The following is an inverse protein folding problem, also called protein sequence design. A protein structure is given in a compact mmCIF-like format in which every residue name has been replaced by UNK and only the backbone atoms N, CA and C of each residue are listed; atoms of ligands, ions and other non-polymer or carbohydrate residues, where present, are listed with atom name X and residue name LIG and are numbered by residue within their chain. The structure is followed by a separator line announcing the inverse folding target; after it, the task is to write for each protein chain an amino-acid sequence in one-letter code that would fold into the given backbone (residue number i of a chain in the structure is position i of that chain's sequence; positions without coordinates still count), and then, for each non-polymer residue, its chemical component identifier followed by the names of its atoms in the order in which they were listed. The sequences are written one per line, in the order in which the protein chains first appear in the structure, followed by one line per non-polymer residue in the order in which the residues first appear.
data_IF_148645932325
#
_entry.id   IF_148645932325
#
_cell.length_a   1.000
_cell.length_b   1.000
_cell.length_c   1.000
_cell.angle_alpha   90.00
_cell.angle_beta   90.00
_cell.angle_gamma   90.00
#
_symmetry.space_group_name_H-M   'P 1'
#
loop_
_entity.id
_entity.type
_entity.pdbx_description
1 polymer ?
#
# COMPACT_ATOMS: atom_id res chain seq x y z
N UNK A 1 12.00 -10.80 38.59
CA UNK A 1 12.92 -11.24 37.05
C UNK A 1 12.09 -10.52 36.20
N UNK A 2 12.20 -9.41 35.79
CA UNK A 2 11.52 -8.86 34.34
C UNK A 2 11.77 -9.48 33.30
N UNK A 3 10.60 -9.69 32.51
CA UNK A 3 11.11 -10.48 30.88
C UNK A 3 11.63 -9.35 30.21
N UNK A 4 12.59 -9.79 29.58
CA UNK A 4 13.20 -8.49 28.51
C UNK A 4 12.16 -8.18 27.68
N UNK A 5 12.73 -6.32 27.80
CA UNK A 5 11.79 -5.46 26.75
C UNK A 5 11.38 -6.76 25.07
N UNK A 6 10.63 -6.40 24.87
CA UNK A 6 9.85 -6.94 23.37
C UNK A 6 11.32 -6.18 22.70
N UNK A 7 12.22 -7.34 21.43
CA UNK A 7 12.96 -7.04 20.59
C UNK A 7 12.17 -5.94 19.68
N UNK A 8 12.17 -4.70 19.18
CA UNK A 8 11.67 -4.26 18.61
C UNK A 8 11.54 -4.73 17.02
N UNK A 9 10.46 -4.93 16.71
CA UNK A 9 9.97 -5.34 15.42
C UNK A 9 10.60 -4.56 14.31
N UNK A 10 11.22 -4.92 13.40
CA UNK A 10 12.11 -4.43 12.27
C UNK A 10 10.99 -3.38 11.90
N UNK A 11 11.20 -1.95 12.08
CA UNK A 11 10.37 -1.13 11.34
C UNK A 11 9.72 -1.23 10.02
N UNK A 12 8.74 -2.01 9.49
CA UNK A 12 8.29 -2.22 8.39
C UNK A 12 7.99 -0.78 7.81
N UNK A 13 7.97 -1.01 6.16
CA UNK A 13 7.60 0.28 5.28
C UNK A 13 6.81 0.18 4.42
N UNK A 14 5.12 1.38 4.73
CA UNK A 14 4.59 1.09 3.92
C UNK A 14 4.59 1.41 2.77
N UNK A 15 3.84 0.76 1.92
CA UNK A 15 3.72 1.60 -0.01
C UNK A 15 1.99 2.44 0.46
N UNK A 16 2.29 3.80 0.22
CA UNK A 16 1.14 4.67 0.11
C UNK A 16 0.43 4.83 -1.87
N UNK A 17 -0.27 3.84 -2.14
CA UNK A 17 -0.83 4.52 -3.53
C UNK A 17 -2.45 4.63 -3.42
N UNK A 18 -2.81 5.22 -4.67
CA UNK A 18 -3.92 5.42 -4.58
C UNK A 18 -4.46 6.03 -6.17
N UNK A 19 -5.83 6.47 -6.32
CA UNK A 19 -6.38 7.10 -7.19
C UNK A 19 -6.05 8.58 -7.16
N UNK A 20 -5.81 9.35 -8.69
CA UNK A 20 -5.58 10.80 -8.65
C UNK A 20 -6.67 11.64 -8.21
N UNK A 21 -8.15 11.15 -8.52
CA UNK A 21 -9.10 12.01 -7.58
C UNK A 21 -9.66 11.46 -6.74
N UNK A 22 -9.46 12.03 -5.67
CA UNK A 22 -9.61 11.78 -4.42
C UNK A 22 -11.24 12.22 -3.45
N UNK A 23 -12.08 12.76 -4.89
CA UNK A 23 -13.29 13.26 -4.95
C UNK A 23 -13.23 14.24 -3.30
N UNK A 24 -14.82 15.34 -3.56
CA UNK A 24 -14.93 16.50 -3.10
C UNK A 24 -13.64 16.51 -1.16
N UNK A 25 -13.28 17.53 -1.60
CA UNK A 25 -12.69 17.53 0.06
C UNK A 25 -11.96 16.91 0.78
N UNK A 26 -10.85 15.63 -0.24
CA UNK A 26 -10.12 14.44 -0.06
C UNK A 26 -11.37 13.13 0.91
N UNK A 27 -12.24 13.73 0.71
CA UNK A 27 -13.20 12.39 1.44
C UNK A 27 -13.00 10.63 1.03
N UNK A 28 -12.55 10.67 -0.16
CA UNK A 28 -11.60 9.26 -0.32
C UNK A 28 -10.66 8.69 0.42
N UNK A 29 -9.74 9.76 0.60
CA UNK A 29 -8.30 9.94 1.24
C UNK A 29 -9.09 9.75 2.66
N UNK A 30 -9.68 10.18 2.79
CA UNK A 30 -10.06 10.43 4.89
C UNK A 30 -10.49 9.30 4.99
N UNK A 31 -11.30 8.35 4.22
CA UNK A 31 -12.39 7.38 5.03
C UNK A 31 -11.39 6.30 4.31
N UNK A 32 -10.64 6.01 3.54
CA UNK A 32 -9.94 5.14 3.22
C UNK A 32 -8.32 4.83 3.49
N UNK A 33 -7.77 5.81 4.00
CA UNK A 33 -6.07 5.88 3.78
C UNK A 33 -5.95 6.41 5.33
N UNK A 34 -6.43 7.29 6.05
CA UNK A 34 -6.05 8.09 7.41
C UNK A 34 -6.17 7.16 8.50
N UNK A 35 -7.14 5.90 8.35
CA UNK A 35 -7.13 4.87 9.55
C UNK A 35 -5.69 3.74 9.61
N UNK A 36 -5.57 3.84 8.07
CA UNK A 36 -4.65 2.93 7.72
C UNK A 36 -3.11 3.36 8.23
N UNK A 37 -2.94 4.64 7.54
CA UNK A 37 -1.61 5.44 7.82
C UNK A 37 -1.68 5.69 9.12
N UNK A 38 -2.79 6.38 10.56
CA UNK A 38 -2.16 5.78 11.33
C UNK A 38 -2.15 4.85 12.28
N UNK A 39 -3.10 3.87 11.57
CA UNK A 39 -2.06 2.33 12.59
C UNK A 39 -0.93 1.65 11.98
N UNK A 40 -0.65 2.85 11.30
CA UNK A 40 0.93 2.45 10.78
C UNK A 40 1.93 3.48 11.37
N UNK A 41 1.92 5.11 11.91
CA UNK A 41 2.36 5.46 12.53
C UNK A 41 2.27 4.99 14.13
N UNK A 42 1.54 4.36 14.23
CA UNK A 42 0.88 3.99 16.08
C UNK A 42 2.56 2.99 16.32
N UNK A 43 3.29 2.32 15.38
CA UNK A 43 3.61 1.19 15.28
C UNK A 43 4.61 1.39 14.74
N UNK A 44 5.20 2.97 14.35
CA UNK A 44 6.37 3.73 13.87
C UNK A 44 7.25 2.75 12.56
N UNK A 45 6.25 2.59 11.32
CA UNK A 45 6.15 2.33 10.16
C UNK A 45 6.89 3.48 9.79
N UNK A 46 7.61 3.20 8.61
CA UNK A 46 8.12 4.29 7.76
C UNK A 46 7.27 4.26 6.34
N UNK A 47 7.04 5.31 5.56
CA UNK A 47 6.66 5.70 4.33
C UNK A 47 7.10 5.51 3.06
N UNK A 48 6.54 4.88 1.88
CA UNK A 48 7.32 5.34 0.65
C UNK A 48 6.23 5.84 -0.04
N UNK A 49 6.22 6.62 -1.10
CA UNK A 49 4.93 7.41 -1.22
C UNK A 49 5.68 7.97 -2.98
N UNK A 50 4.66 7.78 -4.05
CA UNK A 50 5.12 8.18 -5.14
C UNK A 50 5.18 10.05 -5.27
N UNK A 51 5.60 11.02 -6.01
CA UNK A 51 5.54 12.71 -6.31
C UNK A 51 4.49 12.82 -6.62
N UNK A 52 3.23 11.78 -7.03
CA UNK A 52 1.70 12.40 -7.60
C UNK A 52 0.49 12.55 -7.22
N UNK A 53 -0.30 13.62 -8.12
CA UNK A 53 -1.43 14.29 -7.48
C UNK A 53 -2.69 13.11 -6.54
N UNK A 54 -3.55 13.10 -5.90
CA UNK A 54 -4.40 12.25 -5.33
C UNK A 54 -4.10 12.04 -4.12
N UNK A 55 -4.12 10.58 -3.88
CA UNK A 55 -3.91 10.40 -2.51
C UNK A 55 -2.64 10.43 -2.52
N UNK A 56 -1.53 10.23 -3.22
CA UNK A 56 0.18 10.28 -2.88
C UNK A 56 0.52 11.94 -2.17
N UNK A 57 -0.32 12.57 -2.82
CA UNK A 57 0.13 13.84 -1.93
C UNK A 57 -0.57 14.35 -1.01
N UNK A 58 -2.01 14.12 -0.89
CA UNK A 58 -3.01 13.81 0.72
C UNK A 58 -2.03 13.41 1.45
N UNK A 59 -1.17 11.68 1.38
CA UNK A 59 -0.72 11.17 1.98
C UNK A 59 0.48 12.35 2.43
N UNK A 60 0.78 12.56 1.78
CA UNK A 60 2.45 13.54 2.20
C UNK A 60 2.06 14.67 2.84
N UNK A 61 0.94 15.69 2.83
CA UNK A 61 0.80 16.24 3.30
C UNK A 61 0.04 16.30 4.86
N UNK A 62 -0.41 15.17 5.10
CA UNK A 62 -1.06 14.36 5.91
C UNK A 62 0.08 13.88 6.99
N UNK A 63 1.17 13.06 6.59
CA UNK A 63 1.87 12.47 7.57
C UNK A 63 3.09 14.04 8.02
N UNK A 64 2.98 14.83 7.04
CA UNK A 64 3.75 15.82 7.55
C UNK A 64 3.42 16.93 8.27
N UNK A 65 2.22 16.78 8.28
CA UNK A 65 1.15 18.00 9.60
C UNK A 65 1.20 16.91 10.88
N UNK A 66 1.63 15.42 10.80
CA UNK A 66 1.38 14.74 12.31
C UNK A 66 2.86 14.99 12.70
N UNK A 67 3.13 14.65 14.02
CA UNK A 67 4.44 14.48 14.47
C UNK A 67 5.61 13.42 14.17
N UNK A 68 5.39 13.11 12.96
CA UNK A 68 7.00 11.75 12.57
C UNK A 68 7.82 12.59 12.51
N UNK A 69 8.95 12.17 12.24
CA UNK A 69 10.09 12.75 11.58
C UNK A 69 9.95 12.69 10.19
N UNK A 70 10.22 13.72 8.89
CA UNK A 70 10.26 14.26 7.93
C UNK A 70 11.62 12.88 7.17
N UNK A 71 12.55 12.16 8.15
CA UNK A 71 13.00 11.11 7.70
C UNK A 71 12.74 9.67 7.52
N UNK A 72 11.27 9.67 7.87
CA UNK A 72 10.58 7.97 7.84
C UNK A 72 9.97 8.19 6.69
N UNK A 73 9.49 9.60 5.74
CA UNK A 73 8.96 9.44 4.37
C UNK A 73 10.24 9.50 3.19
N UNK A 74 9.79 8.83 2.72
CA UNK A 74 10.38 8.42 0.98
C UNK A 74 9.88 8.74 0.09
N UNK A 75 10.16 9.67 -1.17
CA UNK A 75 9.56 10.16 -2.25
C UNK A 75 10.10 9.59 -3.24
N UNK A 76 10.04 8.53 -3.71
CA UNK A 76 10.03 8.27 -5.25
C UNK A 76 10.20 8.97 -5.87
N UNK A 77 11.11 9.38 -7.11
CA UNK A 77 10.67 9.82 -8.17
C UNK A 77 11.79 9.05 -9.33
N UNK A 78 11.11 9.26 -10.93
CA UNK A 78 12.10 9.11 -12.04
C UNK A 78 12.91 10.53 -12.14
N UNK A 79 13.98 10.14 -12.68
CA UNK A 79 14.83 11.41 -12.93
C UNK A 79 14.02 12.87 -13.68
N UNK A 80 12.93 12.60 -14.31
CA UNK A 80 12.57 13.65 -14.78
C UNK A 80 11.63 14.47 -13.51
N UNK A 81 11.42 13.25 -13.19
CA UNK A 81 10.13 14.34 -12.05
C UNK A 81 11.34 14.97 -10.76
N UNK A 82 12.21 14.08 -10.29
CA UNK A 82 13.16 15.12 -9.68
C UNK A 82 14.03 16.12 -10.18
N UNK A 83 13.98 16.69 -11.54
CA UNK A 83 14.98 18.06 -12.02
C UNK A 83 13.09 18.87 -12.01
N UNK A 84 12.36 17.83 -12.02
CA UNK A 84 10.66 19.14 -11.87
C UNK A 84 10.59 19.90 -10.42
N UNK A 85 10.24 18.73 -9.35
CA UNK A 85 10.01 18.97 -8.19
C UNK A 85 10.66 18.21 -7.40
N UNK A 86 11.72 17.49 -7.19
CA UNK A 86 13.10 16.75 -6.73
C UNK A 86 13.45 17.90 -5.17
N UNK A 87 13.67 19.48 -5.47
CA UNK A 87 14.02 20.24 -4.42
C UNK A 87 12.65 20.62 -3.34
N UNK A 88 11.45 20.59 -3.98
CA UNK A 88 10.38 21.13 -3.19
C UNK A 88 10.70 20.14 -2.40
N UNK A 89 9.94 18.49 -2.26
CA UNK A 89 10.48 17.47 -1.72
C UNK A 89 11.60 17.84 -0.91
N UNK A 90 12.79 17.69 -0.98
CA UNK A 90 13.95 17.97 0.05
C UNK A 90 13.92 19.70 0.32
N UNK A 91 13.60 20.12 0.41
CA UNK A 91 12.69 21.50 0.94
C UNK A 91 12.24 20.80 2.39
N UNK A 92 11.18 19.80 2.47
CA UNK A 92 10.37 19.73 3.23
C UNK A 92 10.80 18.37 4.17
N UNK A 93 12.22 18.46 3.95
CA UNK A 93 13.14 17.45 5.10
C UNK A 93 12.89 16.01 4.69
N UNK A 94 12.04 15.42 3.58
CA UNK A 94 11.95 14.19 3.25
C UNK A 94 13.12 13.45 2.53
N UNK A 95 13.16 12.16 2.35
CA UNK A 95 14.16 11.24 1.77
C UNK A 95 13.60 11.78 0.17
N UNK A 96 14.16 11.78 -0.57
CA UNK A 96 13.96 11.53 -2.19
C UNK A 96 14.91 10.25 -2.89
N UNK A 97 14.14 9.37 -3.30
CA UNK A 97 15.03 8.60 -3.80
C UNK A 97 14.58 8.53 -5.53
N UNK A 98 15.76 8.92 -6.28
CA UNK A 98 15.21 8.69 -7.56
C UNK A 98 15.68 7.72 -8.28
N UNK A 99 14.96 6.97 -9.21
CA UNK A 99 15.18 5.47 -9.43
C UNK A 99 16.21 5.79 -10.76
N UNK A 100 16.90 4.28 -10.02
CA UNK A 100 18.11 4.03 -10.82
C UNK A 100 17.79 3.46 -12.71
N UNK A 101 18.41 4.52 -13.42
CA UNK A 101 18.15 3.73 -14.72
C UNK A 101 18.07 5.53 -15.87
N UNK A 102 17.62 4.66 -17.05
CA UNK A 102 17.50 5.68 -18.24
C UNK A 102 16.74 6.86 -17.95
N UNK A 103 16.89 8.07 -18.63
CA UNK A 103 15.79 9.30 -18.38
C UNK A 103 14.70 8.79 -18.59
N UNK A 104 14.42 8.09 -19.42
CA UNK A 104 12.85 7.23 -19.89
C UNK A 104 12.31 6.21 -18.90
N UNK A 105 12.64 6.12 -17.92
CA UNK A 105 12.00 5.86 -16.72
C UNK A 105 10.68 6.44 -17.02
N UNK A 106 9.57 4.95 -16.43
CA UNK A 106 8.37 5.62 -16.63
C UNK A 106 7.33 5.35 -15.24
N UNK A 107 6.45 6.18 -14.49
CA UNK A 107 5.56 5.98 -13.50
C UNK A 107 5.80 4.67 -13.24
N UNK A 108 5.60 3.14 -14.01
CA UNK A 108 5.38 1.62 -13.72
C UNK A 108 6.89 1.33 -13.29
N UNK A 109 8.01 1.76 -13.67
CA UNK A 109 9.14 1.37 -13.11
C UNK A 109 9.43 2.39 -11.81
N UNK A 110 9.25 3.69 -11.54
CA UNK A 110 9.34 3.70 -10.09
C UNK A 110 8.23 3.46 -9.19
N UNK A 111 7.14 2.61 -9.62
CA UNK A 111 5.63 2.44 -8.87
C UNK A 111 6.25 0.59 -8.65
N UNK A 112 6.91 -0.65 -9.32
CA UNK A 112 7.63 -1.09 -9.16
C UNK A 112 9.19 -1.14 -8.62
N UNK A 113 9.71 0.26 -8.76
CA UNK A 113 10.71 0.14 -7.04
C UNK A 113 10.26 0.71 -5.42
N UNK A 114 9.26 1.33 -5.57
CA UNK A 114 8.49 1.70 -4.27
C UNK A 114 7.94 -0.04 -4.10
N UNK A 115 7.46 -0.63 -4.70
CA UNK A 115 6.72 -2.00 -4.27
C UNK A 115 8.26 -3.20 -4.11
N UNK A 116 9.16 -2.88 -4.36
CA UNK A 116 10.66 -3.32 -4.26
C UNK A 116 10.86 -2.92 -2.80
N UNK A 117 10.93 -1.36 -2.32
CA UNK A 117 11.35 -1.30 -1.41
C UNK A 117 10.32 -0.81 -0.23
N UNK A 118 9.15 -1.52 -0.26
CA UNK A 118 8.88 -1.60 0.87
C UNK A 118 8.20 -3.18 1.22
N UNK A 119 7.57 -3.29 2.52
CA UNK A 119 7.18 -4.40 3.25
C UNK A 119 5.74 -5.08 2.81
N UNK A 120 4.94 -3.63 3.01
CA UNK A 120 3.59 -4.15 2.48
C UNK A 120 2.95 -2.54 2.02
N UNK A 121 1.72 -3.01 1.57
CA UNK A 121 0.77 -1.95 1.12
C UNK A 121 -0.47 -1.38 1.78
N UNK A 122 -0.19 0.45 1.67
CA UNK A 122 -1.53 0.89 2.03
C UNK A 122 -2.15 1.63 0.60
N UNK A 123 -2.66 0.80 0.08
CA UNK A 123 -3.40 0.96 -1.19
C UNK A 123 -5.25 0.74 -1.22
N UNK A 124 -5.84 1.31 -2.16
CA UNK A 124 -7.24 1.13 -2.45
C UNK A 124 -7.69 1.88 -3.69
N UNK A 125 -7.99 0.81 -4.79
CA UNK A 125 -8.37 1.50 -6.00
C UNK A 125 -10.09 1.70 -5.18
N UNK A 126 -10.83 2.12 -6.08
CA UNK A 126 -12.42 2.25 -6.46
C UNK A 126 -12.83 0.88 -7.05
N UNK A 127 -13.87 -0.03 -6.45
CA UNK A 127 -14.10 -1.59 -7.13
C UNK A 127 -15.07 -0.66 -7.96
N UNK A 128 -15.50 -1.43 -8.97
CA UNK A 128 -16.47 -0.94 -10.13
C UNK A 128 -17.68 -0.77 -9.68
N UNK A 129 -18.67 -0.76 -8.40
CA UNK A 129 -19.44 0.09 -8.87
C UNK A 129 -19.25 1.46 -8.23
N UNK A 130 -18.44 1.94 -7.37
CA UNK A 130 -17.98 2.71 -6.38
C UNK A 130 -17.42 3.65 -8.01
N UNK A 131 -16.80 3.19 -9.02
CA UNK A 131 -15.93 3.71 -10.05
C UNK A 131 -16.95 4.44 -10.86
N UNK A 132 -18.57 3.26 -11.11
CA UNK A 132 -18.99 3.90 -12.32
C UNK A 132 -20.01 4.70 -11.62
N UNK A 133 -20.37 4.71 -10.16
CA UNK A 133 -20.97 5.84 -9.59
C UNK A 133 -19.36 7.21 -9.36
N UNK A 134 -19.01 7.11 -9.34
CA UNK A 134 -18.15 8.41 -9.53
C UNK A 134 -17.99 8.93 -10.79
N UNK A 135 -17.46 8.32 -11.42
CA UNK A 135 -17.08 8.52 -13.03
C UNK A 135 -18.05 8.51 -14.04
N UNK A 136 -19.25 8.28 -14.02
CA UNK A 136 -20.16 8.15 -14.98
C UNK A 136 -20.03 7.66 -16.60
N UNK A 137 -20.49 8.72 -17.20
CA UNK A 137 -20.13 8.31 -18.50
C UNK A 137 -18.59 8.67 -18.92
N UNK A 138 -17.16 8.83 -18.04
CA UNK A 138 -16.13 8.79 -17.88
C UNK A 138 -15.50 7.59 -17.68
N UNK A 139 -16.12 6.38 -16.84
CA UNK A 139 -15.56 4.55 -16.56
C UNK A 139 -15.89 4.46 -17.71
N UNK A 140 -14.73 3.49 -17.77
CA UNK A 140 -14.05 3.11 -18.59
C UNK A 140 -14.04 1.24 -18.13
N UNK A 141 -14.79 0.46 -18.83
CA UNK A 141 -15.15 -1.04 -18.42
C UNK A 141 -13.52 -1.60 -18.54
N UNK A 142 -13.12 -2.40 -18.00
CA UNK A 142 -11.81 -3.25 -17.67
C UNK A 142 -10.55 -2.36 -17.44
N UNK A 143 -10.91 -1.06 -17.27
CA UNK A 143 -9.51 -0.05 -17.39
C UNK A 143 -8.56 -0.24 -16.12
N UNK A 144 -7.53 -1.04 -16.01
CA UNK A 144 -6.98 -1.47 -14.85
C UNK A 144 -6.20 0.13 -14.72
N UNK A 145 -5.94 0.16 -12.93
CA UNK A 145 -5.32 1.36 -12.53
C UNK A 145 -4.24 1.26 -12.32
N UNK A 146 -3.37 2.36 -12.58
CA UNK A 146 -2.02 1.93 -11.64
C UNK A 146 -1.48 1.35 -10.26
N UNK A 147 -2.52 1.74 -9.26
CA UNK A 147 -3.15 1.40 -8.15
C UNK A 147 -3.15 -0.30 -8.15
N UNK A 148 -4.13 -0.58 -8.55
CA UNK A 148 -4.50 -2.17 -9.01
C UNK A 148 -3.45 -3.05 -9.06
N UNK A 149 -2.43 -1.97 -9.99
CA UNK A 149 -1.25 -2.70 -11.04
C UNK A 149 -0.25 -2.80 -9.89
N UNK A 150 -0.21 -2.49 -8.67
CA UNK A 150 1.06 -2.11 -7.47
C UNK A 150 0.41 -3.22 -6.34
N UNK A 151 -0.88 -3.21 -6.48
CA UNK A 151 -1.17 -4.40 -5.69
C UNK A 151 -1.20 -6.27 -6.32
N UNK A 152 -1.62 -5.90 -7.74
CA UNK A 152 -1.19 -7.23 -8.24
C UNK A 152 0.40 -7.38 -8.43
N UNK A 153 1.34 -6.51 -8.83
CA UNK A 153 2.73 -6.90 -8.26
C UNK A 153 3.44 -7.35 -7.01
N UNK A 154 2.75 -7.02 -5.85
CA UNK A 154 3.34 -7.90 -4.82
C UNK A 154 2.56 -8.97 -4.57
N UNK A 155 1.54 -9.42 -5.41
CA UNK A 155 0.94 -10.74 -5.20
C UNK A 155 1.27 -11.99 -6.05
N UNK A 156 2.35 -11.52 -7.34
CA UNK A 156 2.74 -11.91 -8.00
C UNK A 156 1.69 -12.52 -9.24
N UNK A 157 0.95 -11.44 -9.42
CA UNK A 157 -0.23 -11.82 -10.55
C UNK A 157 -0.16 -10.60 -11.78
N UNK A 158 -0.37 -11.61 -13.00
CA UNK A 158 0.49 -10.97 -14.21
C UNK A 158 -1.26 -9.87 -14.58
N UNK A 159 -0.91 -8.79 -15.58
CA UNK A 159 -1.22 -8.22 -15.99
C UNK A 159 -3.34 -8.30 -16.58
N UNK A 160 -2.90 -9.98 -17.47
CA UNK A 160 -3.58 -9.96 -18.17
C UNK A 160 -4.61 -10.88 -17.44
N UNK A 161 -4.53 -11.59 -16.27
CA UNK A 161 -5.20 -11.80 -15.32
C UNK A 161 -6.19 -11.48 -14.47
N UNK A 162 -7.45 -12.37 -14.53
CA UNK A 162 -8.77 -11.81 -14.51
C UNK A 162 -8.79 -12.17 -12.91
N UNK A 163 -8.60 -10.46 -11.91
CA UNK A 163 -9.20 -10.87 -10.95
C UNK A 163 -10.97 -10.15 -10.14
N UNK A 164 -11.35 -11.12 -9.68
CA UNK A 164 -12.40 -10.50 -9.12
C UNK A 164 -12.51 -9.94 -8.09
N UNK A 165 -13.76 -8.53 -8.01
CA UNK A 165 -13.57 -8.32 -6.62
C UNK A 165 -13.64 -8.27 -5.27
N UNK A 166 -14.35 -9.23 -5.00
CA UNK A 166 -14.95 -10.71 -4.03
C UNK A 166 -13.53 -11.14 -3.42
N UNK A 167 -12.47 -11.48 -4.00
CA UNK A 167 -11.15 -11.78 -3.70
C UNK A 167 -10.40 -10.57 -3.14
N UNK A 168 -10.19 -9.61 -3.77
CA UNK A 168 -9.65 -8.05 -3.34
C UNK A 168 -9.83 -8.21 -1.72
N UNK A 169 -8.91 -8.41 -0.78
CA UNK A 169 -8.52 -8.59 0.91
C UNK A 169 -8.82 -7.37 0.96
N UNK A 170 -8.90 -6.01 0.53
CA UNK A 170 -8.54 -4.74 0.69
C UNK A 170 -9.77 -4.29 0.56
N UNK A 171 -10.86 -5.10 -0.37
CA UNK A 171 -12.86 -4.94 -0.25
C UNK A 171 -13.34 -4.93 0.79
N UNK A 172 -12.54 -6.32 1.54
CA UNK A 172 -13.63 -7.21 2.30
C UNK A 172 -13.59 -6.20 4.05
N UNK A 173 -15.08 -6.27 3.82
CA UNK A 173 -15.74 -5.39 4.95
C UNK A 173 -14.99 -6.00 6.59
N UNK A 174 -13.82 -5.13 7.13
CA UNK A 174 -13.50 -5.64 8.49
C UNK A 174 -14.52 -6.59 9.49
N UNK A 175 -15.79 -6.20 9.67
CA UNK A 175 -16.58 -7.24 10.47
C UNK A 175 -16.25 -8.78 9.43
N UNK A 176 -16.05 -9.02 8.52
CA UNK A 176 -15.95 -10.53 7.70
C UNK A 176 -14.51 -10.74 7.77
N UNK A 177 -13.31 -9.98 8.45
CA UNK A 177 -12.14 -10.39 9.13
C UNK A 177 -12.23 -11.03 10.35
N UNK A 178 -13.13 -11.23 11.00
CA UNK A 178 -13.15 -12.17 12.20
C UNK A 178 -13.62 -13.11 12.12
N UNK A 179 -14.30 -13.64 11.36
CA UNK A 179 -15.02 -14.91 10.77
C UNK A 179 -13.79 -15.61 10.07
N UNK A 180 -13.09 -14.74 9.28
CA UNK A 180 -12.29 -15.85 8.31
C UNK A 180 -11.09 -16.32 9.16
N UNK A 181 -10.60 -16.09 10.28
CA UNK A 181 -9.48 -16.45 10.82
C UNK A 181 -9.75 -17.43 11.72
N UNK A 182 -11.41 -18.01 11.89
CA UNK A 182 -11.71 -19.04 12.61
C UNK A 182 -11.92 -20.12 11.21
N UNK A 183 -12.18 -19.91 10.12
CA UNK A 183 -12.35 -20.82 9.07
C UNK A 183 -11.04 -21.75 8.41
N UNK A 184 -10.00 -21.18 8.51
CA UNK A 184 -8.69 -21.69 7.77
C UNK A 184 -8.03 -22.18 9.16
N UNK A 185 -8.24 -21.89 10.43
CA UNK A 185 -7.69 -22.59 11.98
C UNK A 185 -8.28 -23.74 11.40
N UNK A 186 -9.48 -23.92 10.73
CA UNK A 186 -10.47 -25.30 10.93
C UNK A 186 -9.84 -26.15 9.92
N UNK A 187 -9.66 -26.09 9.17
CA UNK A 187 -9.14 -26.68 7.62
C UNK A 187 -7.78 -26.79 7.60
N UNK A 188 -6.74 -26.21 7.81
CA UNK A 188 -5.26 -26.22 8.15
C UNK A 188 -5.10 -27.43 9.54
N UNK A 189 -5.61 -27.31 10.33
CA UNK A 189 -5.82 -28.40 11.40
C UNK A 189 -5.62 -29.78 11.49
N UNK A 190 -5.73 -30.62 10.68
CA UNK A 190 -6.03 -31.67 10.66
C UNK A 190 -5.43 -32.75 9.94
N UNK A 191 -3.89 -32.51 9.58
CA UNK A 191 -3.01 -32.90 9.29
C UNK A 191 -1.92 -33.35 9.92
N UNK A 192 -2.08 -33.84 11.30
CA UNK A 192 -1.04 -34.16 11.90
C UNK A 192 -1.51 -35.82 12.29
N UNK A 193 -1.20 -36.54 11.41
CA UNK A 193 -1.19 -38.08 12.22
C UNK A 193 -0.21 -38.36 12.89
N UNK A 194 -0.53 -39.09 14.57
CA UNK A 194 0.71 -39.27 14.98
C UNK A 194 1.13 -40.64 14.66
N UNK A 195 2.45 -40.44 14.12
CA UNK A 195 3.32 -42.36 14.03
C UNK A 195 3.91 -42.34 15.29
N UNK A 196 3.26 -43.19 15.99
CA UNK A 196 4.00 -43.99 17.33
C UNK A 196 5.01 -44.77 16.83
N UNK A 197 6.31 -44.99 17.21
CA UNK A 197 7.21 -45.89 17.20
C UNK A 197 6.82 -47.50 18.08
N UNK A 198 6.21 -48.59 17.49
CA UNK A 198 6.18 -49.70 18.52
C UNK A 198 7.62 -50.26 19.09
N UNK A 199 7.48 -50.47 20.26
CA UNK A 199 8.84 -51.42 20.97
C UNK A 199 8.47 -52.71 20.38
N UNK A 200 9.26 -53.27 20.49
CA UNK A 200 9.23 -54.88 20.75
C UNK A 200 11.09 -54.89 20.29
#
# INVERSE_FOLDING_TARGET
MTSPPPIPEKAEIAFISGPLDTGPDNTYFHTHYVPLINAAIDRGHRFVIGPVAGVDRAALDYLLAYPIPPSHITVFVTPTENILMGDEFRSRAVNVHVVDGSPNMTTRDRDAAMTRASSYDILRWRPTKESKEFYGRLYREGYVTNTEMNWRRRRGIGETEIVREEDVSIFGDEKKRSWGRRAVYTICGSFRSVAQPSKD
#
